data_IF_007362292522
#
_entry.id   IF_007362292522
#
_cell.length_a   1.000
_cell.length_b   1.000
_cell.length_c   1.000
_cell.angle_alpha   90.00
_cell.angle_beta   90.00
_cell.angle_gamma   90.00
#
_symmetry.space_group_name_H-M   'P 1'
#
loop_
_entity.id
_entity.type
_entity.pdbx_description
1 polymer ?
#
# COMPACT_ATOMS: atom_id res chain seq x y z
N UNK A 1 1.80 -4.98 -1.63
CA UNK A 1 1.79 -5.98 -1.80
C UNK A 1 0.95 -6.25 -3.10
N UNK A 2 -0.04 -5.14 -3.22
CA UNK A 2 -1.01 -6.21 -4.66
C UNK A 2 -0.32 -5.34 -5.81
N UNK A 3 0.23 -4.26 -6.25
CA UNK A 3 0.60 -3.35 -7.79
C UNK A 3 2.38 -4.72 -8.34
N UNK A 4 2.41 -4.79 -7.35
CA UNK A 4 3.73 -6.15 -8.36
C UNK A 4 3.53 -6.95 -8.58
N UNK A 5 2.62 -7.89 -7.86
CA UNK A 5 1.50 -9.42 -8.15
C UNK A 5 0.89 -9.39 -9.52
N UNK A 6 0.10 -8.33 -9.08
CA UNK A 6 -0.78 -7.56 -10.56
C UNK A 6 0.10 -7.62 -11.77
N UNK A 7 1.11 -6.80 -11.41
CA UNK A 7 1.92 -6.81 -13.22
C UNK A 7 2.51 -8.08 -13.17
N UNK A 8 3.26 -9.07 -12.54
CA UNK A 8 3.45 -9.92 -12.71
C UNK A 8 2.73 -10.86 -13.86
N UNK A 9 0.97 -11.07 -12.75
CA UNK A 9 -0.29 -11.59 -14.10
C UNK A 9 -0.38 -10.72 -15.19
N UNK A 10 0.45 -10.02 -15.50
CA UNK A 10 0.07 -9.18 -16.89
C UNK A 10 -1.01 -8.35 -16.88
N UNK A 11 -1.47 -7.53 -15.62
CA UNK A 11 -2.22 -6.52 -14.95
C UNK A 11 -1.63 -5.05 -15.60
N UNK A 12 -2.47 -4.12 -16.61
CA UNK A 12 -1.54 -2.90 -16.63
C UNK A 12 -1.49 -2.18 -15.24
N UNK A 13 -0.44 -1.92 -14.77
CA UNK A 13 0.32 -0.87 -13.38
C UNK A 13 0.05 0.42 -14.15
N UNK A 14 -0.34 1.49 -14.83
CA UNK A 14 -0.34 2.75 -15.23
C UNK A 14 -0.73 3.62 -13.72
N UNK A 15 -0.11 4.62 -14.02
CA UNK A 15 -0.81 5.97 -13.92
C UNK A 15 -0.99 5.73 -12.17
N UNK A 16 0.16 5.22 -11.45
CA UNK A 16 -0.32 4.86 -9.97
C UNK A 16 -0.22 6.05 -9.04
N UNK A 17 -1.26 6.06 -8.37
CA UNK A 17 -1.17 7.06 -7.37
C UNK A 17 -1.67 8.44 -7.98
N UNK A 18 -1.88 8.72 -8.82
CA UNK A 18 -2.01 10.01 -9.72
C UNK A 18 -0.79 10.67 -10.25
N UNK A 19 0.56 9.20 -10.52
CA UNK A 19 1.78 10.28 -11.10
C UNK A 19 1.57 10.06 -12.88
N UNK A 20 2.26 10.82 -13.94
CA UNK A 20 2.23 10.31 -15.05
C UNK A 20 3.27 10.13 -15.52
N UNK A 21 3.12 8.56 -15.45
CA UNK A 21 4.41 7.50 -15.94
C UNK A 21 4.17 6.96 -17.32
N UNK A 22 2.88 7.44 -17.74
CA UNK A 22 3.28 7.55 -19.61
C UNK A 22 4.08 7.66 -20.41
N UNK A 23 5.01 8.50 -20.29
CA UNK A 23 5.93 8.84 -21.23
C UNK A 23 7.18 7.79 -21.00
N UNK A 24 7.17 7.13 -20.07
CA UNK A 24 8.02 5.75 -19.76
C UNK A 24 7.54 4.09 -20.24
N UNK A 25 6.36 4.13 -20.94
CA UNK A 25 5.88 3.09 -21.39
C UNK A 25 5.79 3.07 -23.35
N UNK A 26 6.52 2.42 -23.70
CA UNK A 26 7.12 2.59 -25.55
C UNK A 26 5.39 1.75 -25.94
N UNK A 27 4.33 1.73 -26.21
CA UNK A 27 3.70 0.97 -27.21
C UNK A 27 3.87 0.18 -28.52
N UNK A 28 4.61 -1.07 -28.25
CA UNK A 28 4.94 -2.34 -29.27
C UNK A 28 3.38 -2.83 -30.44
N UNK A 29 2.79 -2.46 -29.71
CA UNK A 29 1.13 -3.44 -30.05
C UNK A 29 -0.20 -2.83 -29.20
N UNK A 30 -1.06 -3.72 -29.53
CA UNK A 30 -2.26 -3.10 -28.69
C UNK A 30 -2.06 -3.80 -27.08
N UNK A 31 -1.65 -5.04 -27.17
CA UNK A 31 -0.87 -5.28 -25.33
C UNK A 31 0.34 -5.37 -25.43
N UNK A 32 1.43 -5.63 -26.14
CA UNK A 32 2.70 -5.40 -26.31
C UNK A 32 2.90 -3.78 -25.48
N UNK A 33 4.02 -3.52 -24.30
CA UNK A 33 4.66 -2.76 -23.96
C UNK A 33 5.99 -2.55 -23.45
N UNK A 34 7.00 -1.60 -23.69
CA UNK A 34 8.43 -1.74 -23.59
C UNK A 34 8.55 -0.68 -22.76
N UNK A 35 9.03 -1.20 -21.12
CA UNK A 35 9.20 0.20 -20.36
C UNK A 35 10.54 0.47 -20.64
N UNK A 36 10.58 2.08 -20.74
CA UNK A 36 12.06 2.71 -21.02
C UNK A 36 12.21 4.05 -20.01
N UNK A 37 12.91 3.30 -18.91
CA UNK A 37 12.99 4.11 -17.63
C UNK A 37 14.04 3.86 -16.90
N UNK A 38 15.73 4.04 -17.26
CA UNK A 38 16.37 3.39 -16.14
C UNK A 38 15.96 4.05 -15.12
N UNK A 39 16.53 3.22 -13.44
CA UNK A 39 16.69 3.67 -12.33
C UNK A 39 15.70 4.54 -11.87
N UNK A 40 14.27 4.02 -12.62
CA UNK A 40 13.09 4.47 -11.86
C UNK A 40 13.31 4.76 -10.09
N UNK A 41 12.80 6.03 -9.96
CA UNK A 41 12.42 5.84 -8.19
C UNK A 41 10.95 4.84 -8.74
N UNK A 42 10.59 4.04 -8.90
CA UNK A 42 9.27 3.37 -8.63
C UNK A 42 9.61 1.65 -8.83
N UNK A 43 10.97 1.63 -9.50
CA UNK A 43 11.59 0.33 -9.25
C UNK A 43 11.56 -0.30 -7.81
N UNK A 44 11.60 0.54 -7.02
CA UNK A 44 12.02 0.56 -5.55
C UNK A 44 10.79 -0.40 -5.44
N UNK A 45 9.36 0.14 -5.65
CA UNK A 45 8.18 -0.60 -5.28
C UNK A 45 7.52 -1.69 -6.11
N UNK A 46 8.12 -1.60 -7.50
CA UNK A 46 7.55 -3.04 -8.51
C UNK A 46 8.92 -3.50 -9.10
N UNK A 47 9.71 -4.08 -8.84
CA UNK A 47 10.76 -4.69 -8.82
C UNK A 47 10.91 -5.10 -10.56
N UNK A 48 9.70 -5.54 -11.06
CA UNK A 48 9.83 -5.96 -12.60
C UNK A 48 9.90 -4.72 -13.38
N UNK A 49 9.66 -3.63 -12.99
CA UNK A 49 10.25 -2.37 -13.76
C UNK A 49 11.42 -2.18 -14.17
N UNK A 50 11.96 -2.79 -15.19
CA UNK A 50 13.35 -2.98 -15.73
C UNK A 50 13.82 -1.90 -17.07
N UNK A 51 14.19 -1.04 -16.69
CA UNK A 51 14.51 -0.67 -18.45
C UNK A 51 14.38 -1.88 -19.38
N UNK A 52 13.94 -1.44 -20.81
CA UNK A 52 13.95 -1.94 -22.13
C UNK A 52 12.98 -3.49 -21.57
N UNK A 53 12.82 -3.74 -20.52
CA UNK A 53 11.53 -4.98 -20.22
C UNK A 53 9.83 -4.90 -20.63
N UNK A 54 9.79 -5.89 -21.79
CA UNK A 54 8.69 -6.00 -22.18
C UNK A 54 7.69 -6.90 -21.49
N UNK A 55 6.10 -5.99 -21.66
CA UNK A 55 5.16 -6.67 -20.70
C UNK A 55 4.15 -7.10 -21.96
N UNK A 56 3.47 -8.17 -21.41
CA UNK A 56 1.74 -8.40 -22.40
C UNK A 56 1.00 -7.82 -21.64
N UNK A 57 0.07 -7.35 -21.74
CA UNK A 57 -1.09 -6.98 -20.71
C UNK A 57 -2.09 -7.53 -21.06
N UNK A 58 -2.59 -7.64 -19.96
CA UNK A 58 -4.48 -8.28 -20.61
C UNK A 58 -5.79 -7.35 -20.57
N UNK A 59 -6.46 -6.79 -21.17
CA UNK A 59 -7.40 -5.63 -21.59
C UNK A 59 -8.22 -5.14 -20.15
N UNK A 60 -8.36 -6.21 -19.17
CA UNK A 60 -8.77 -5.74 -17.86
C UNK A 60 -8.66 -6.56 -17.01
N UNK A 61 -8.39 -6.51 -15.61
CA UNK A 61 -8.89 -4.96 -15.00
C UNK A 61 -7.70 -4.42 -15.24
N UNK A 62 -8.50 -2.60 -15.64
CA UNK A 62 -7.20 -1.80 -15.50
C UNK A 62 -7.55 -0.77 -14.38
N UNK A 63 -6.62 -1.48 -13.13
CA UNK A 63 -6.73 -0.93 -11.73
C UNK A 63 -6.22 0.68 -11.75
N UNK A 64 -6.79 1.35 -11.03
CA UNK A 64 -6.48 3.05 -10.60
C UNK A 64 -6.02 2.81 -9.11
N UNK A 65 -4.89 3.26 -8.71
CA UNK A 65 -4.48 3.17 -7.29
C UNK A 65 -4.64 4.81 -6.86
N UNK A 66 -5.36 4.98 -5.99
CA UNK A 66 -5.25 6.33 -4.92
C UNK A 66 -5.31 6.54 -3.45
N UNK A 67 -4.77 7.28 -2.60
CA UNK A 67 -5.27 7.34 -1.55
C UNK A 67 -6.00 8.90 -1.06
N UNK A 68 -6.66 9.24 -2.00
CA UNK A 68 -7.74 10.03 -2.03
C UNK A 68 -9.01 9.95 -1.27
N UNK A 69 -9.66 10.64 -0.82
CA UNK A 69 -11.11 10.10 -0.74
C UNK A 69 -11.92 9.78 -1.17
N UNK A 70 -13.71 8.14 -0.79
CA UNK A 70 -14.28 8.76 -1.72
C UNK A 70 -14.77 10.25 -2.13
N UNK A 71 -15.28 10.38 -3.45
CA UNK A 71 -15.74 11.23 -4.01
C UNK A 71 -14.79 12.02 -4.49
N UNK A 72 -13.53 12.09 -4.86
CA UNK A 72 -12.61 13.15 -4.90
C UNK A 72 -12.67 12.50 -6.87
N UNK A 73 -12.66 11.81 -7.23
CA UNK A 73 -13.20 11.12 -8.30
C UNK A 73 -14.40 10.16 -8.42
N UNK A 74 -15.27 10.47 -9.52
CA UNK A 74 -16.37 8.73 -9.79
C UNK A 74 -16.02 7.65 -9.27
N UNK A 75 -16.54 6.82 -8.53
CA UNK A 75 -16.28 5.51 -8.31
C UNK A 75 -16.85 4.79 -8.97
N UNK A 76 -16.57 4.15 -10.12
CA UNK A 76 -17.02 3.18 -11.13
C UNK A 76 -16.37 2.34 -11.13
N UNK A 77 -17.14 0.56 -11.09
CA UNK A 77 -16.93 -0.74 -10.48
C UNK A 77 -16.12 -1.08 -9.47
N UNK A 78 -15.60 -2.31 -9.21
CA UNK A 78 -15.46 -3.25 -8.18
C UNK A 78 -13.83 -2.40 -7.55
N UNK A 79 -14.09 -2.18 -6.13
CA UNK A 79 -13.06 -1.16 -5.07
C UNK A 79 -12.14 -2.33 -4.54
N UNK A 80 -10.98 -1.87 -4.24
CA UNK A 80 -10.71 -2.66 -3.22
C UNK A 80 -9.59 -1.54 -2.25
N UNK A 81 -10.19 -2.23 -1.28
CA UNK A 81 -9.91 -0.98 0.15
C UNK A 81 -8.41 -2.17 1.03
N UNK A 82 -7.55 -2.16 0.42
CA UNK A 82 -6.21 -2.34 0.99
C UNK A 82 -5.98 -1.38 2.14
N UNK A 83 -5.80 -2.26 3.87
CA UNK A 83 -5.84 -1.45 4.22
C UNK A 83 -5.03 -2.26 5.77
N UNK A 84 -4.23 -1.60 6.28
CA UNK A 84 -3.14 -1.80 7.62
C UNK A 84 -3.67 -1.57 8.96
N UNK A 85 -3.83 -2.50 9.81
CA UNK A 85 -3.90 -1.99 11.30
C UNK A 85 -3.59 -0.49 11.20
N UNK A 86 -4.83 0.26 11.78
CA UNK A 86 -4.50 1.95 11.77
C UNK A 86 -3.12 2.21 12.63
N UNK A 87 -2.75 1.43 13.67
CA UNK A 87 -2.12 1.48 14.95
C UNK A 87 -0.45 1.99 14.31
N UNK A 88 -0.59 0.42 13.04
CA UNK A 88 0.50 -0.02 12.42
C UNK A 88 0.90 0.85 11.93
N UNK A 89 -0.05 1.71 11.08
CA UNK A 89 -0.24 2.42 10.01
C UNK A 89 0.22 3.80 10.51
N UNK A 90 0.30 4.25 11.21
CA UNK A 90 0.88 5.50 11.96
C UNK A 90 2.25 5.29 12.58
N UNK A 91 2.37 3.86 13.26
CA UNK A 91 4.01 3.97 13.63
C UNK A 91 4.77 3.94 12.10
N UNK A 92 4.62 3.48 11.34
CA UNK A 92 5.41 3.03 9.75
C UNK A 92 5.19 4.27 9.25
N UNK A 93 4.43 5.56 9.12
CA UNK A 93 3.99 6.65 8.85
C UNK A 93 4.96 7.57 9.60
N UNK A 94 5.02 7.52 10.76
CA UNK A 94 6.26 8.52 11.61
C UNK A 94 7.44 7.88 11.34
N UNK A 95 8.01 6.64 11.18
CA UNK A 95 9.41 5.92 10.74
C UNK A 95 9.97 6.41 9.67
N UNK A 96 8.88 6.55 8.27
CA UNK A 96 8.84 6.77 6.87
C UNK A 96 9.30 8.12 7.02
N UNK A 97 8.38 9.17 7.80
CA UNK A 97 8.78 10.92 7.88
C UNK A 97 10.37 10.62 8.42
N UNK A 98 10.30 9.94 9.59
CA UNK A 98 11.84 10.19 9.76
C UNK A 98 13.19 9.81 8.95
N UNK A 99 12.88 8.77 8.25
CA UNK A 99 13.89 8.30 7.41
C UNK A 99 13.95 8.97 6.20
N UNK A 100 13.06 10.17 5.81
CA UNK A 100 13.14 10.56 4.12
C UNK A 100 13.40 12.51 5.03
N UNK A 101 13.34 12.42 6.25
CA UNK A 101 13.98 13.93 6.30
C UNK A 101 12.74 14.99 6.35
N UNK A 102 11.56 14.03 6.50
CA UNK A 102 10.31 15.10 6.84
C UNK A 102 9.84 15.88 8.41
N UNK A 103 10.40 14.69 9.35
CA UNK A 103 10.36 15.39 10.62
C UNK A 103 11.87 14.74 11.20
N UNK A 104 12.39 15.94 12.28
CA UNK A 104 13.37 15.04 13.15
C UNK A 104 13.36 13.69 13.67
N UNK A 105 14.67 12.94 13.67
CA UNK A 105 14.83 11.86 13.30
C UNK A 105 14.51 11.40 15.56
N UNK A 106 15.02 12.45 16.36
CA UNK A 106 13.97 12.17 17.37
C UNK A 106 12.78 12.34 18.33
N UNK A 107 11.71 12.95 16.42
CA UNK A 107 10.79 13.28 17.42
C UNK A 107 9.73 11.79 17.71
N UNK A 108 9.24 11.58 18.57
CA UNK A 108 8.40 10.91 18.71
C UNK A 108 7.25 10.19 18.07
N UNK A 109 6.57 9.32 18.03
CA UNK A 109 5.60 8.88 17.03
C UNK A 109 4.65 9.57 17.81
N UNK A 110 4.25 9.64 18.37
CA UNK A 110 3.08 10.10 19.41
C UNK A 110 3.28 11.79 19.00
N UNK A 111 4.28 12.57 18.98
CA UNK A 111 4.26 13.89 18.93
C UNK A 111 3.98 13.66 17.24
N UNK A 112 4.78 12.96 16.45
CA UNK A 112 4.31 13.29 14.97
C UNK A 112 2.77 12.85 14.86
N UNK A 113 2.04 11.74 15.38
CA UNK A 113 0.59 11.37 14.93
C UNK A 113 -0.51 12.55 15.54
N UNK A 114 0.09 13.27 16.61
CA UNK A 114 -0.75 14.58 17.20
C UNK A 114 -0.70 15.85 16.60
N UNK A 115 0.46 16.04 15.55
CA UNK A 115 0.40 17.12 14.83
C UNK A 115 -0.18 17.22 13.60
N UNK A 116 -0.55 18.61 13.85
CA UNK A 116 -1.72 18.93 12.27
C UNK A 116 -0.94 18.41 11.16
N UNK A 117 -1.48 18.16 10.07
CA UNK A 117 -0.95 18.03 9.07
C UNK A 117 -1.12 18.97 7.80
N UNK A 118 -1.09 20.03 8.61
CA UNK A 118 -1.42 21.59 7.80
C UNK A 118 -2.23 22.55 8.64
N UNK A 119 -1.95 24.25 8.12
CA UNK A 119 -2.81 24.64 8.79
C UNK A 119 -4.20 24.55 8.34
N UNK A 120 -5.18 24.16 9.52
CA UNK A 120 -6.48 24.09 9.54
C UNK A 120 -6.78 22.36 9.08
N UNK A 121 -5.76 21.87 9.27
CA UNK A 121 -6.18 20.16 8.93
C UNK A 121 -6.29 19.78 10.11
N UNK A 122 -6.40 18.37 10.21
CA UNK A 122 -6.71 17.52 11.46
C UNK A 122 -5.44 16.86 11.38
N UNK A 123 -5.13 16.23 12.82
CA UNK A 123 -3.34 15.70 12.88
C UNK A 123 -3.90 14.18 12.56
N UNK A 124 -2.69 14.03 12.19
CA UNK A 124 -2.65 11.79 11.57
C UNK A 124 -3.88 11.19 12.29
N UNK A 125 -4.19 11.25 13.62
CA UNK A 125 -5.49 9.99 14.36
C UNK A 125 -5.91 10.46 13.58
N UNK A 126 -6.93 11.44 13.72
CA UNK A 126 -8.12 12.26 12.90
C UNK A 126 -8.25 12.12 11.61
N UNK A 127 -7.16 12.51 11.45
CA UNK A 127 -7.46 11.84 9.85
C UNK A 127 -7.29 10.58 9.45
N UNK A 128 -6.76 9.72 9.77
CA UNK A 128 -6.79 8.23 9.68
C UNK A 128 -8.15 7.65 9.69
N UNK A 129 -8.69 7.80 10.75
CA UNK A 129 -9.91 7.35 11.30
C UNK A 129 -11.08 7.69 10.34
N UNK A 130 -10.86 9.79 9.91
CA UNK A 130 -12.05 9.96 9.40
C UNK A 130 -11.95 9.42 7.72
N UNK A 131 -10.47 9.00 7.35
CA UNK A 131 -10.31 8.16 6.04
C UNK A 131 -10.93 7.77 5.87
N UNK A 132 -10.43 5.84 6.86
CA UNK A 132 -10.82 4.89 7.14
C UNK A 132 -12.42 4.53 6.90
N UNK A 133 -13.16 5.65 7.94
CA UNK A 133 -14.46 5.49 8.29
C UNK A 133 -15.11 6.04 6.69
N UNK A 134 -14.85 6.98 6.10
CA UNK A 134 -15.41 7.53 4.73
C UNK A 134 -15.49 5.89 3.53
N UNK A 135 -14.35 5.77 3.37
CA UNK A 135 -13.82 4.68 2.89
C UNK A 135 -15.08 3.16 3.17
N UNK A 136 -14.82 2.75 4.37
CA UNK A 136 -15.80 1.93 5.10
C UNK A 136 -17.40 2.14 4.64
N UNK A 137 -17.35 3.54 4.75
CA UNK A 137 -19.22 3.94 4.04
C UNK A 137 -19.28 3.72 2.69
N UNK A 138 -18.12 4.08 1.87
CA UNK A 138 -18.62 3.63 0.19
C UNK A 138 -18.23 2.95 -0.42
N UNK A 139 -17.81 1.63 0.87
CA UNK A 139 -17.68 0.49 0.35
C UNK A 139 -18.91 -0.15 1.05
N UNK A 140 -19.78 -0.06 1.89
CA UNK A 140 -21.01 -0.51 2.11
C UNK A 140 -22.05 -0.35 1.43
N UNK A 141 -22.28 0.44 0.47
CA UNK A 141 -23.04 1.13 -0.45
C UNK A 141 -22.81 0.87 -1.99
N UNK A 142 -21.45 -0.33 -2.51
CA UNK A 142 -21.29 -0.86 -3.75
C UNK A 142 -20.43 -2.20 -3.31
N UNK A 143 -19.97 -2.26 -4.88
CA UNK A 143 -19.39 -3.69 -4.40
C UNK A 143 -17.75 -3.58 -4.01
N UNK A 144 -17.80 -3.84 -2.77
CA UNK A 144 -16.34 -3.07 -2.37
C UNK A 144 -15.73 -4.68 -1.85
N UNK A 145 -14.56 -4.85 -1.26
CA UNK A 145 -13.34 -5.95 -1.03
C UNK A 145 -12.16 -4.86 -0.01
N UNK A 146 -12.35 -5.74 1.04
CA UNK A 146 -11.43 -5.32 2.53
C UNK A 146 -10.31 -6.12 1.97
N UNK A 147 -9.07 -5.89 1.73
CA UNK A 147 -7.84 -6.76 1.81
C UNK A 147 -6.79 -5.98 2.99
N UNK A 148 -6.37 -6.72 4.12
CA UNK A 148 -5.80 -6.88 5.15
C UNK A 148 -3.96 -6.89 4.70
N UNK A 149 -3.08 -5.66 5.55
CA UNK A 149 -1.87 -5.90 5.26
C UNK A 149 -1.24 -7.39 5.84
N UNK A 150 -2.12 -7.23 6.89
CA UNK A 150 -1.66 -8.55 7.66
C UNK A 150 -1.62 -10.08 7.06
N UNK A 151 -3.19 -9.91 6.58
CA UNK A 151 -2.94 -10.95 5.60
C UNK A 151 -2.51 -11.36 4.13
N UNK A 152 -2.07 -10.59 3.19
CA UNK A 152 -1.59 -10.63 2.20
C UNK A 152 0.10 -10.93 2.97
N UNK A 153 0.36 -10.54 3.91
CA UNK A 153 1.98 -10.09 4.62
C UNK A 153 2.02 -12.33 5.13
N UNK A 154 0.85 -12.58 5.58
CA UNK A 154 1.03 -13.81 6.65
C UNK A 154 0.78 -14.90 5.27
N UNK A 155 -0.18 -14.91 4.26
CA UNK A 155 -1.37 -15.74 3.68
C UNK A 155 -0.72 -15.06 2.25
N UNK A 156 0.08 -15.15 1.55
CA UNK A 156 -0.22 -14.36 0.40
C UNK A 156 -0.64 -14.90 -1.03
N UNK A 157 -0.50 -15.87 -0.84
CA UNK A 157 -0.99 -17.01 -1.75
C UNK A 157 -3.07 -16.86 -1.47
N UNK A 158 -3.29 -17.28 -0.78
CA UNK A 158 -4.75 -17.04 -0.13
C UNK A 158 -4.91 -16.17 -0.62
N UNK A 159 -4.55 -14.64 -0.02
CA UNK A 159 -4.65 -13.45 -0.13
C UNK A 159 -5.22 -13.02 -1.50
N UNK A 160 -3.93 -13.43 -2.63
CA UNK A 160 -3.98 -13.10 -3.44
C UNK A 160 -5.48 -13.40 -4.29
N UNK A 161 -5.53 -15.13 -4.09
CA UNK A 161 -6.43 -15.98 -4.77
C UNK A 161 -7.51 -15.20 -4.47
N UNK A 162 -8.08 -14.69 -3.20
CA UNK A 162 -9.96 -14.39 -3.05
C UNK A 162 -10.03 -12.59 -3.59
N UNK A 163 -8.38 -11.84 -3.82
CA UNK A 163 -8.61 -10.72 -4.81
C UNK A 163 -8.87 -11.19 -5.96
N UNK A 164 -8.31 -11.84 -7.15
CA UNK A 164 -8.06 -12.06 -8.39
C UNK A 164 -9.86 -13.12 -8.15
N UNK A 165 -10.61 -14.10 -7.54
CA UNK A 165 -11.66 -14.53 -7.59
C UNK A 165 -13.01 -13.60 -7.55
N UNK A 166 -12.71 -12.99 -6.57
CA UNK A 166 -13.79 -11.51 -6.72
C UNK A 166 -13.59 -10.82 -7.48
N UNK A 167 -12.84 -10.09 -8.40
CA UNK A 167 -12.17 -9.42 -9.54
C UNK A 167 -12.34 -10.04 -11.02
N UNK A 168 -12.95 -11.42 -10.92
CA UNK A 168 -13.69 -13.05 -11.51
C UNK A 168 -11.89 -12.48 -12.65
N UNK A 169 -11.05 -12.77 -12.19
CA UNK A 169 -9.84 -12.84 -12.65
C UNK A 169 -9.05 -14.16 -13.34
N UNK A 170 -9.27 -15.01 -14.03
CA UNK A 170 -8.87 -16.57 -14.57
C UNK A 170 -7.31 -15.86 -14.02
N UNK A 171 -6.67 -17.31 -12.91
CA UNK A 171 -5.13 -17.52 -12.66
C UNK A 171 -4.90 -19.04 -12.13
N UNK A 172 -3.98 -19.22 -12.98
CA UNK A 172 -3.34 -20.49 -12.28
C UNK A 172 -2.59 -21.01 -11.65
N UNK A 173 -2.74 -21.79 -10.81
CA UNK A 173 -1.75 -21.76 -9.43
C UNK A 173 -0.62 -21.67 -9.51
N UNK A 174 0.65 -22.37 -10.79
CA UNK A 174 1.82 -21.79 -10.59
C UNK A 174 1.97 -19.83 -11.25
N UNK A 175 0.89 -19.39 -11.80
CA UNK A 175 0.65 -18.25 -12.45
C UNK A 175 0.47 -16.94 -10.77
N UNK A 176 -0.24 -17.33 -9.91
CA UNK A 176 -0.53 -16.90 -8.43
C UNK A 176 0.77 -16.72 -7.53
N UNK A 177 1.42 -17.95 -7.72
CA UNK A 177 2.60 -18.32 -7.09
C UNK A 177 3.93 -17.51 -7.70
N UNK A 178 3.67 -17.41 -8.71
CA UNK A 178 4.55 -16.56 -9.46
C UNK A 178 5.01 -15.00 -9.04
N UNK A 179 3.24 -14.66 -8.91
CA UNK A 179 2.92 -13.10 -8.78
C UNK A 179 3.47 -12.86 -7.29
N UNK A 180 3.01 -13.90 -6.09
CA UNK A 180 3.05 -13.83 -4.86
C UNK A 180 5.00 -13.83 -4.85
N UNK A 181 5.49 -14.39 -5.76
CA UNK A 181 7.27 -14.45 -5.66
C UNK A 181 7.73 -13.00 -5.84
N UNK A 182 7.27 -12.84 -6.71
CA UNK A 182 7.39 -11.00 -7.54
C UNK A 182 7.12 -10.06 -6.31
N UNK A 183 6.42 -10.16 -5.41
CA UNK A 183 5.47 -9.31 -4.69
C UNK A 183 6.40 -9.21 -3.13
N UNK A 184 7.00 -10.31 -3.12
CA UNK A 184 7.48 -10.52 -1.44
C UNK A 184 8.47 -9.45 -1.26
N UNK A 185 8.28 -9.50 0.00
CA UNK A 185 9.11 -8.42 0.82
C UNK A 185 10.09 -7.80 0.35
N UNK A 186 11.29 -9.24 0.69
CA UNK A 186 12.09 -9.37 0.23
C UNK A 186 13.12 -8.86 -0.73
N UNK A 187 12.25 -9.38 -1.77
CA UNK A 187 12.81 -8.87 -2.91
C UNK A 187 12.38 -7.46 -2.90
N UNK A 188 11.07 -6.50 -3.06
CA UNK A 188 11.13 -5.29 -2.79
C UNK A 188 12.23 -4.55 -2.36
N UNK A 189 12.51 -4.83 -1.26
CA UNK A 189 13.25 -4.32 0.05
C UNK A 189 14.98 -4.53 -0.73
N UNK A 190 14.93 -5.83 -0.98
CA UNK A 190 16.47 -5.98 -1.49
C UNK A 190 17.09 -4.80 -3.21
N UNK A 191 15.32 -4.41 -3.79
CA UNK A 191 15.41 -3.41 -5.02
C UNK A 191 15.62 -2.21 -4.15
N UNK A 192 15.04 -2.07 -3.22
CA UNK A 192 14.96 -0.46 -3.07
C UNK A 192 16.31 0.07 -2.13
N UNK A 193 16.60 -0.96 -1.86
CA UNK A 193 18.51 -0.93 -0.86
C UNK A 193 19.58 -0.89 -2.62
N UNK A 194 19.09 -1.41 -3.41
CA UNK A 194 19.87 -2.10 -4.66
C UNK A 194 20.20 -0.20 -5.10
N UNK A 195 18.35 0.14 -5.44
CA UNK A 195 18.68 1.82 -6.06
C UNK A 195 19.45 2.65 -5.38
N UNK A 196 19.30 2.53 -3.67
CA UNK A 196 20.28 3.60 -2.66
C UNK A 196 21.47 4.13 -3.45
N UNK A 197 22.19 2.05 -2.96
CA UNK A 197 23.55 1.86 -3.29
C UNK A 197 23.79 2.47 -4.51
N UNK A 198 23.18 2.51 -5.78
CA UNK A 198 23.07 2.94 -7.11
C UNK A 198 23.49 4.51 -7.24
N UNK A 199 22.96 5.37 -6.28
CA UNK A 199 22.60 6.67 -5.80
C UNK A 199 21.50 7.25 -6.76
N UNK A 200 20.43 5.79 -7.31
CA UNK A 200 19.49 6.64 -8.11
C UNK A 200 18.35 7.09 -6.85
N UNK A 201 18.29 6.84 -5.87
CA UNK A 201 17.88 7.57 -4.89
C UNK A 201 18.23 7.53 -3.71
N UNK A 202 18.10 8.72 -3.07
CA UNK A 202 18.76 9.26 -1.68
C UNK A 202 18.51 8.62 -0.66
N UNK A 203 17.34 7.75 -0.23
CA UNK A 203 17.62 7.30 1.04
C UNK A 203 16.13 5.84 1.14
N UNK A 204 16.32 4.99 1.27
CA UNK A 204 15.04 4.00 1.23
C UNK A 204 14.33 4.32 1.63
N UNK A 205 12.76 3.93 1.28
CA UNK A 205 11.58 4.13 1.72
C UNK A 205 10.70 3.13 2.34
N UNK A 206 11.32 1.72 2.14
CA UNK A 206 10.71 0.96 2.98
C UNK A 206 11.51 0.44 4.20
N UNK A 207 10.29 0.25 5.34
CA UNK A 207 10.59 -0.45 6.52
C UNK A 207 10.31 -1.87 6.31
N UNK A 208 11.00 -2.57 7.73
CA UNK A 208 10.98 -4.24 8.16
C UNK A 208 10.30 -4.97 7.48
N UNK A 209 8.95 -4.51 7.54
CA UNK A 209 7.18 -4.32 6.82
C UNK A 209 6.87 -5.92 7.91
N UNK A 210 6.91 -5.33 9.35
CA UNK A 210 6.49 -5.71 9.98
C UNK A 210 4.97 -6.11 10.16
N UNK A 211 4.32 -7.39 10.37
CA UNK A 211 2.84 -7.36 11.49
C UNK A 211 2.87 -7.46 12.80
N UNK A 212 1.47 -6.54 13.28
CA UNK A 212 1.41 -5.57 14.80
C UNK A 212 2.53 -5.55 15.47
N UNK A 213 3.97 -4.78 14.46
CA UNK A 213 4.80 -3.88 14.77
C UNK A 213 4.34 -3.17 16.31
N UNK A 214 3.09 -2.07 16.49
CA UNK A 214 2.95 -1.47 17.39
C UNK A 214 2.56 -2.20 18.40
N UNK A 215 2.60 -3.84 18.39
CA UNK A 215 2.35 -4.22 19.67
C UNK A 215 3.91 -4.39 20.65
N UNK A 216 5.28 -4.10 19.54
CA UNK A 216 6.30 -4.17 20.61
C UNK A 216 6.76 -2.94 20.65
N UNK A 217 6.57 -2.07 19.44
CA UNK A 217 6.76 -0.93 19.56
C UNK A 217 5.90 -0.06 21.21
N UNK A 218 6.55 -0.02 21.89
CA UNK A 218 5.92 0.59 23.43
C UNK A 218 5.72 2.03 23.53
N UNK A 219 4.97 2.66 22.32
CA UNK A 219 4.71 3.97 22.50
C UNK A 219 3.31 3.84 23.32
N UNK A 220 3.48 3.01 24.85
CA UNK A 220 2.18 3.24 25.42
C UNK A 220 1.06 4.97 25.48
N UNK A 221 1.80 5.54 25.56
CA UNK A 221 1.55 7.31 25.40
C UNK A 221 0.64 7.30 24.27
N UNK A 222 1.33 6.60 22.66
CA UNK A 222 0.49 6.76 21.68
C UNK A 222 -0.78 6.04 21.62
N UNK A 223 -0.70 4.83 22.13
CA UNK A 223 -1.87 4.20 22.55
C UNK A 223 -2.99 4.32 23.39
N UNK A 224 -2.60 5.12 24.48
CA UNK A 224 -3.23 5.98 25.57
C UNK A 224 -3.99 7.05 24.46
N UNK A 225 -3.35 7.38 23.81
CA UNK A 225 -3.64 9.34 22.75
C UNK A 225 -4.95 8.52 22.01
N UNK A 226 -4.48 7.26 21.34
CA UNK A 226 -5.57 6.96 19.84
C UNK A 226 -6.73 6.59 21.09
N UNK A 227 -6.25 5.55 22.35
CA UNK A 227 -7.47 5.26 23.21
C UNK A 227 -8.79 4.18 22.10
N UNK A 228 -9.93 4.03 22.48
CA UNK A 228 -10.83 3.41 22.36
C UNK A 228 -11.25 3.74 20.88
N UNK A 229 -11.32 4.70 20.13
CA UNK A 229 -11.41 5.92 19.29
C UNK A 229 -11.40 4.76 18.10
N UNK A 230 -10.67 3.95 18.17
CA UNK A 230 -10.13 3.09 16.99
C UNK A 230 -10.44 1.59 17.29
N UNK A 231 -11.17 1.61 18.30
CA UNK A 231 -11.87 0.15 18.89
C UNK A 231 -12.98 -0.63 17.49
N UNK A 232 -13.83 0.44 17.09
CA UNK A 232 -14.85 0.44 15.99
C UNK A 232 -14.09 -0.01 14.96
N UNK A 233 -13.15 1.11 14.62
CA UNK A 233 -12.72 1.14 13.41
C UNK A 233 -12.28 -0.05 13.15
N UNK A 234 -11.29 -0.84 13.89
CA UNK A 234 -10.39 -1.88 14.17
C UNK A 234 -11.15 -3.53 13.76
N UNK A 235 -12.16 -3.64 14.61
CA UNK A 235 -13.34 -4.17 14.68
C UNK A 235 -14.29 -4.37 13.35
N UNK A 236 -14.57 -3.17 12.48
CA UNK A 236 -14.97 -2.95 11.20
C UNK A 236 -13.91 -3.47 10.16
N UNK A 237 -12.62 -3.61 10.38
CA UNK A 237 -11.27 -3.96 9.39
C UNK A 237 -11.25 -5.39 9.72
N UNK A 238 -11.76 -5.94 10.91
CA UNK A 238 -11.59 -7.26 10.96
C UNK A 238 -9.77 -7.40 11.69
N UNK A 239 -9.29 -6.04 12.33
CA UNK A 239 -8.57 -6.03 13.42
C UNK A 239 -9.05 -6.32 14.92
N UNK A 240 -8.62 -6.92 15.63
CA UNK A 240 -8.47 -6.99 17.32
C UNK A 240 -8.74 -5.37 18.00
N UNK A 241 -9.48 -5.36 18.80
CA UNK A 241 -9.60 -4.14 19.81
C UNK A 241 -8.16 -4.33 20.60
N UNK A 242 -8.26 -2.77 21.44
CA UNK A 242 -7.14 -2.59 22.08
C UNK A 242 -8.24 -3.27 23.40
N UNK A 243 -7.31 -4.45 23.72
CA UNK A 243 -7.21 -4.92 25.12
C UNK A 243 -7.27 -3.92 26.30
N UNK A 244 -8.37 -4.03 27.14
CA UNK A 244 -8.66 -2.60 28.18
C UNK A 244 -7.68 -2.80 29.24
N UNK A 245 -6.79 -4.47 29.15
CA UNK A 245 -6.17 -5.00 30.45
C UNK A 245 -4.40 -4.65 30.23
N UNK A 246 -3.75 -3.26 30.60
CA UNK A 246 -2.81 -2.78 31.11
C UNK A 246 -2.73 -1.80 31.67
#
# INVERSE_FOLDING_TARGET
MPAAALMSLGVPVFKRWGIFDTPNWIALGARSFEYRFAGSGWSRLLPDLIDRRRFEFVPEPVPRFTHALPGAFALTGKRILFVRDPRDALASAAARARRIGQIPADRSTTAFALSPRGPGQPNSITYLAGFLRRWLDALRDGDGLIVRFEDAKREPEPTLRRVLDWLEFPCSLPALATACAAARHERVLACDRALVAAGTVPTPILGAGLVYGWKREADAQLWATIGRRYDVLCRQLGYEPIDAGG
#
